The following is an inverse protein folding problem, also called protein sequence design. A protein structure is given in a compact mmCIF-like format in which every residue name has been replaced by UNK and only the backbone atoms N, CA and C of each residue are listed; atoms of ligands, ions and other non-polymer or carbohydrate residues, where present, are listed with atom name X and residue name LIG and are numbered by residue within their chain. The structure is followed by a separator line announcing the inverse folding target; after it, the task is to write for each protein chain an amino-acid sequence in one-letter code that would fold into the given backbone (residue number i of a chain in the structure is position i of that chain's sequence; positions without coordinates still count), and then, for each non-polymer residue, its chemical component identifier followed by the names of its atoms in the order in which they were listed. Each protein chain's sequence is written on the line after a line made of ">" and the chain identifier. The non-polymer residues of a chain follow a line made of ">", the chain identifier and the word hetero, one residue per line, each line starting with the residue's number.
data_IF_811139429292
#
_entry.id   IF_811139429292
#
_cell.length_a   1.000
_cell.length_b   1.000
_cell.length_c   1.000
_cell.angle_alpha   90.00
_cell.angle_beta   90.00
_cell.angle_gamma   90.00
#
_symmetry.space_group_name_H-M   'P 1'
#
loop_
_entity.id
_entity.type
_entity.pdbx_description
1 polymer ?
#
# COMPACT_ATOMS: atom_id res chain seq x y z
N UNK A 1 16.08 -11.06 -2.46
CA UNK A 1 14.84 -11.22 -3.27
C UNK A 1 14.09 -9.79 -3.30
N UNK A 2 14.04 -8.98 -3.49
CA UNK A 2 13.43 -7.43 -2.89
C UNK A 2 12.05 -7.68 -4.48
N UNK A 3 11.03 -8.36 -3.26
CA UNK A 3 9.63 -8.41 -4.25
C UNK A 3 9.30 -7.48 -4.42
N UNK A 4 8.54 -7.63 -6.01
CA UNK A 4 8.51 -6.38 -6.78
C UNK A 4 6.90 -5.96 -6.16
N UNK A 5 6.19 -4.76 -6.41
CA UNK A 5 5.07 -4.31 -6.30
C UNK A 5 4.00 -5.50 -6.84
N UNK A 6 2.89 -6.03 -5.80
CA UNK A 6 2.00 -6.87 -5.85
C UNK A 6 1.44 -6.36 -7.58
N UNK A 7 1.60 -7.73 -8.51
CA UNK A 7 0.99 -7.54 -9.59
C UNK A 7 0.05 -6.36 -9.31
N UNK A 8 -0.48 -5.43 -10.73
CA UNK A 8 -1.39 -4.66 -10.47
C UNK A 8 -2.25 -5.68 -11.75
N UNK A 9 -3.62 -6.39 -11.03
CA UNK A 9 -4.32 -7.00 -11.69
C UNK A 9 -5.35 -6.08 -12.11
N UNK A 10 -5.40 -5.64 -13.25
CA UNK A 10 -6.37 -4.72 -14.56
C UNK A 10 -7.07 -5.24 -15.62
N UNK A 11 -7.08 -6.46 -14.74
CA UNK A 11 -8.25 -7.59 -15.76
C UNK A 11 -9.70 -7.58 -14.79
N UNK A 12 -9.94 -7.27 -13.74
CA UNK A 12 -10.83 -7.39 -13.11
C UNK A 12 -11.63 -6.35 -12.19
N UNK A 13 -12.88 -5.61 -12.84
CA UNK A 13 -13.95 -5.06 -12.35
C UNK A 13 -13.92 -5.10 -10.63
N UNK A 14 -13.60 -3.52 -9.52
CA UNK A 14 -14.06 -3.95 -8.08
C UNK A 14 -15.27 -3.68 -8.11
N UNK A 15 -15.68 -4.68 -7.68
CA UNK A 15 -16.89 -4.78 -7.37
C UNK A 15 -17.08 -4.42 -5.60
N UNK A 16 -18.43 -4.26 -5.08
CA UNK A 16 -18.43 -4.06 -3.60
C UNK A 16 -17.40 -3.41 -3.22
N UNK A 17 -17.89 -3.35 -2.01
CA UNK A 17 -16.70 -2.59 -0.62
C UNK A 17 -16.92 -0.98 -0.61
N UNK A 18 -17.71 -0.63 -1.52
CA UNK A 18 -18.15 1.10 -1.74
C UNK A 18 -17.78 1.41 -0.05
N UNK A 19 -18.21 1.09 1.06
CA UNK A 19 -18.04 1.86 2.26
C UNK A 19 -16.48 1.15 3.08
N UNK A 20 -15.77 0.47 2.87
CA UNK A 20 -14.65 0.38 2.91
C UNK A 20 -13.28 1.07 2.41
N UNK A 21 -13.99 1.65 0.68
CA UNK A 21 -12.93 2.04 0.26
C UNK A 21 -12.86 3.90 -0.07
N UNK A 22 -14.59 4.29 0.77
CA UNK A 22 -14.70 5.31 0.91
C UNK A 22 -13.77 5.52 2.52
N UNK A 23 -13.97 5.09 3.09
CA UNK A 23 -13.34 5.05 4.31
C UNK A 23 -11.91 5.08 4.70
N UNK A 24 -11.30 4.44 3.58
CA UNK A 24 -9.65 4.92 3.10
C UNK A 24 -9.51 5.85 2.54
N UNK A 25 -10.43 6.19 1.05
CA UNK A 25 -10.12 7.72 1.00
C UNK A 25 -10.33 8.53 1.38
N UNK A 26 -10.88 8.29 2.76
CA UNK A 26 -11.22 9.89 3.70
C UNK A 26 -9.86 9.84 4.69
N UNK A 27 -9.81 8.88 4.61
CA UNK A 27 -8.22 8.52 5.45
C UNK A 27 -7.03 9.18 4.84
N UNK A 28 -7.18 8.54 3.85
CA UNK A 28 -5.86 9.34 2.54
C UNK A 28 -6.16 10.99 2.52
N UNK A 29 -7.17 11.46 1.78
CA UNK A 29 -7.68 12.61 2.00
C UNK A 29 -6.69 13.47 3.39
N UNK A 30 -7.09 12.47 4.45
CA UNK A 30 -7.02 13.69 5.75
C UNK A 30 -5.14 12.96 6.13
N UNK A 31 -4.64 12.04 5.34
CA UNK A 31 -2.72 11.78 5.80
C UNK A 31 -2.45 13.05 4.74
N UNK A 32 -2.86 13.19 3.19
CA UNK A 32 -2.57 14.72 2.24
C UNK A 32 -2.87 15.65 3.13
N UNK A 33 -3.89 15.97 3.43
CA UNK A 33 -3.66 17.32 4.37
C UNK A 33 -2.56 17.54 5.05
N UNK A 34 -2.09 16.76 5.96
CA UNK A 34 -0.66 16.12 6.81
C UNK A 34 -1.00 16.22 7.64
N UNK A 35 -2.53 15.41 8.15
CA UNK A 35 -3.03 14.47 9.20
C UNK A 35 -2.65 12.81 9.50
N UNK A 36 -1.92 11.86 8.96
CA UNK A 36 -1.17 10.79 8.53
C UNK A 36 -1.46 10.39 10.00
N UNK A 37 -1.99 8.88 9.13
CA UNK A 37 -3.16 7.72 10.18
C UNK A 37 -2.13 6.23 10.00
N UNK A 38 -2.84 5.62 10.75
CA UNK A 38 -2.35 4.00 10.07
C UNK A 38 -4.12 3.31 10.39
N UNK A 39 -3.99 2.23 9.24
CA UNK A 39 -5.05 1.85 8.95
C UNK A 39 -4.94 0.24 9.08
N UNK A 40 -5.78 -0.66 9.74
CA UNK A 40 -5.42 -2.00 9.59
C UNK A 40 -6.98 -2.63 8.47
N UNK A 41 -6.59 -3.53 7.63
CA UNK A 41 -7.10 -4.09 6.88
C UNK A 41 -7.46 -5.88 7.44
N UNK A 42 -8.31 -5.96 8.26
CA UNK A 42 -8.63 -7.10 8.76
C UNK A 42 -9.94 -8.01 7.98
N UNK A 43 -9.51 -9.12 7.93
CA UNK A 43 -10.62 -9.95 7.14
C UNK A 43 -10.38 -11.84 7.08
N UNK A 44 -11.13 -12.11 7.06
CA UNK A 44 -10.76 -13.27 6.04
C UNK A 44 -9.81 -13.60 4.83
N UNK A 45 -8.89 -14.58 4.57
CA UNK A 45 -8.33 -15.20 3.30
C UNK A 45 -9.19 -15.25 2.64
N UNK A 46 -8.56 -14.53 1.45
CA UNK A 46 -9.24 -14.29 0.29
C UNK A 46 -10.25 -13.25 -0.05
N UNK A 47 -10.65 -12.80 0.97
CA UNK A 47 -11.90 -11.91 0.88
C UNK A 47 -11.70 -10.34 0.53
N UNK A 48 -10.30 -10.34 0.01
CA UNK A 48 -9.55 -9.04 -1.16
C UNK A 48 -9.06 -8.27 -0.39
N UNK A 49 -8.77 -8.11 0.59
CA UNK A 49 -7.78 -7.20 1.18
C UNK A 49 -6.73 -6.52 0.53
N UNK A 50 -5.66 -7.74 -0.22
CA UNK A 50 -4.91 -6.98 -1.03
C UNK A 50 -5.62 -6.01 -2.48
N UNK A 51 -6.43 -6.31 -2.62
CA UNK A 51 -7.11 -5.84 -4.25
C UNK A 51 -7.58 -4.59 -3.06
N UNK A 52 -8.57 -4.65 -2.35
CA UNK A 52 -8.75 -3.01 -1.54
C UNK A 52 -7.58 -2.16 -1.94
N UNK A 53 -6.43 -2.62 -0.64
CA UNK A 53 -5.14 -1.85 -0.74
C UNK A 53 -4.85 -1.79 -1.94
N UNK A 54 -4.78 -2.38 -3.37
CA UNK A 54 -4.07 -1.84 -5.13
C UNK A 54 -4.97 -1.03 -5.50
N UNK A 55 -6.29 -0.66 -5.24
CA UNK A 55 -7.26 -0.07 -5.54
C UNK A 55 -7.17 1.48 -4.40
N UNK A 56 -6.61 1.57 -3.52
CA UNK A 56 -6.65 2.80 -2.80
C UNK A 56 -5.08 2.87 -3.26
N UNK A 57 -3.92 2.01 -3.58
CA UNK A 57 -3.02 3.04 -4.02
C UNK A 57 -2.77 3.09 -5.40
N UNK A 58 -4.11 2.47 -6.19
CA UNK A 58 -3.73 3.11 -7.41
C UNK A 58 -4.68 4.85 -7.36
N UNK A 59 -5.64 4.91 -6.94
CA UNK A 59 -6.64 6.38 -6.31
C UNK A 59 -5.37 7.28 -5.52
N UNK A 60 -4.10 6.46 -4.26
CA UNK A 60 -3.49 7.71 -4.31
C UNK A 60 -2.25 8.27 -5.19
N UNK A 61 -1.67 7.24 -6.24
CA UNK A 61 -1.46 7.65 -7.28
C UNK A 61 -1.63 8.39 -8.43
N UNK A 62 -2.84 8.36 -8.75
CA UNK A 62 -3.79 9.13 -9.43
C UNK A 62 -4.06 10.85 -8.51
N UNK A 63 -3.64 10.86 -7.51
CA UNK A 63 -3.99 12.01 -6.42
C UNK A 63 -2.37 12.54 -6.42
N UNK A 64 -1.31 12.09 -7.37
CA UNK A 64 0.23 12.22 -7.33
C UNK A 64 0.84 12.03 -5.85
N UNK A 65 0.27 11.38 -4.92
CA UNK A 65 0.85 10.39 -3.73
C UNK A 65 1.73 9.42 -4.20
N UNK A 66 2.88 9.42 -3.79
CA UNK A 66 3.98 7.95 -3.64
C UNK A 66 3.36 7.00 -3.18
N UNK A 67 3.74 5.80 -3.54
CA UNK A 67 2.84 4.70 -3.41
C UNK A 67 4.29 4.09 -2.85
N UNK A 68 4.06 2.55 -1.56
CA UNK A 68 5.12 2.32 -1.39
C UNK A 68 4.67 0.75 -0.68
N UNK A 69 5.22 -0.03 -1.43
CA UNK A 69 4.70 -1.64 -0.50
C UNK A 69 5.80 -2.06 -0.53
N UNK A 70 5.46 -3.02 0.79
CA UNK A 70 6.36 -3.66 1.71
C UNK A 70 5.99 -5.30 2.22
N UNK A 71 6.61 -6.18 2.43
CA UNK A 71 6.29 -7.46 2.79
C UNK A 71 6.63 -7.84 4.51
N UNK A 72 5.58 -8.34 5.17
CA UNK A 72 6.10 -9.17 6.80
C UNK A 72 6.34 -9.80 6.84
N UNK A 73 7.69 -10.40 6.72
CA UNK A 73 7.59 -11.83 6.87
C UNK A 73 7.88 -12.44 8.14
N UNK A 74 7.32 -13.26 8.91
CA UNK A 74 7.31 -14.23 9.80
C UNK A 74 8.62 -15.01 10.26
N UNK A 75 9.32 -15.39 9.17
CA UNK A 75 10.51 -16.65 9.23
C UNK A 75 12.02 -16.03 9.53
N UNK A 76 12.13 -17.04 10.00
CA UNK A 76 13.86 -16.53 10.22
C UNK A 76 14.88 -15.95 9.21
N UNK A 77 15.77 -14.86 9.98
CA UNK A 77 16.39 -14.18 9.13
C UNK A 77 15.64 -12.67 8.72
N UNK A 78 14.48 -12.22 9.00
CA UNK A 78 14.20 -11.01 8.79
C UNK A 78 14.51 -10.18 9.73
N UNK A 79 15.43 -8.65 9.16
CA UNK A 79 15.68 -7.65 10.49
C UNK A 79 14.70 -7.60 11.29
N UNK A 80 15.36 -6.55 12.06
CA UNK A 80 14.10 -5.97 12.72
C UNK A 80 13.83 -4.42 12.18
N UNK A 81 12.31 -4.40 12.16
CA UNK A 81 11.53 -3.36 11.39
C UNK A 81 11.84 -3.48 10.01
N UNK A 82 12.07 -4.85 9.73
CA UNK A 82 12.22 -5.34 7.87
C UNK A 82 11.62 -4.37 7.09
N UNK A 83 9.99 -4.15 7.24
CA UNK A 83 8.84 -3.73 6.26
C UNK A 83 9.46 -2.06 6.00
N UNK A 84 9.81 -1.74 7.31
CA UNK A 84 10.27 -0.35 7.29
C UNK A 84 11.35 -0.09 6.32
N UNK A 85 12.89 -0.89 6.46
CA UNK A 85 14.18 -0.98 5.43
C UNK A 85 13.76 -1.07 4.31
N UNK A 86 12.63 -2.15 3.94
CA UNK A 86 12.34 -2.10 2.65
C UNK A 86 11.63 -0.94 2.04
N UNK A 87 10.94 0.10 2.50
CA UNK A 87 9.94 1.24 2.08
C UNK A 87 11.19 1.83 2.05
N UNK A 88 12.26 2.49 2.58
CA UNK A 88 13.11 3.40 3.16
C UNK A 88 13.91 3.70 1.96
N UNK A 89 14.75 2.11 1.45
CA UNK A 89 15.25 1.88 0.00
C UNK A 89 14.42 1.95 -0.91
N UNK A 90 13.16 1.58 -0.78
CA UNK A 90 12.33 1.76 -2.22
C UNK A 90 12.48 3.26 -2.43
N UNK A 91 12.21 3.99 -1.46
CA UNK A 91 11.60 5.26 -1.42
C UNK A 91 13.18 6.70 -1.47
N UNK A 92 13.90 5.95 -1.19
CA UNK A 92 15.35 6.32 -1.54
C UNK A 92 15.88 6.08 -2.90
N UNK A 93 15.64 5.05 -3.69
CA UNK A 93 15.79 4.65 -4.83
C UNK A 93 15.45 5.58 -6.19
N UNK A 94 13.82 5.46 -5.54
CA UNK A 94 12.71 6.59 -6.24
C UNK A 94 13.09 7.87 -6.35
N UNK A 95 13.60 8.48 -5.48
CA UNK A 95 13.96 10.11 -5.33
C UNK A 95 15.37 10.20 -6.21
N UNK A 96 16.21 8.76 -6.12
CA UNK A 96 17.07 9.15 -7.00
C UNK A 96 17.18 8.92 -8.37
N UNK A 97 15.83 8.50 -8.64
CA UNK A 97 16.04 8.21 -10.03
C UNK A 97 14.82 9.36 -10.92
N UNK A 98 14.46 10.33 -9.77
CA UNK A 98 13.79 11.78 -10.34
C UNK A 98 14.84 12.89 -10.29
N UNK A 99 15.96 13.07 -10.15
CA UNK A 99 17.31 13.71 -9.79
C UNK A 99 17.90 13.59 -11.07
#
# INVERSE_FOLDING_TARGET
>A
MVESHPTRDIGRVFVGRRREMADLKAALDDALSGHGQMVMLAGEPGIGKTRIAQELASYAEQRGAQVLWGWCYEGEGAPPYWPWVQLMRAYVQQAAAEQ
#
